data_IF_948107829252
#
_entry.id   IF_948107829252
#
_cell.length_a   1.000
_cell.length_b   1.000
_cell.length_c   1.000
_cell.angle_alpha   90.00
_cell.angle_beta   90.00
_cell.angle_gamma   90.00
#
_symmetry.space_group_name_H-M   'P 1'
#
loop_
_entity.id
_entity.type
_entity.pdbx_description
1 polymer ?
#
# COMPACT_ATOMS: atom_id res chain seq x y z
N UNK A 1 0.15 -16.79 -2.85
CA UNK A 1 1.33 -17.58 -3.85
C UNK A 1 1.65 -16.94 -4.86
N UNK A 2 2.88 -17.67 -5.36
CA UNK A 2 3.96 -16.76 -6.13
C UNK A 2 4.20 -17.88 -7.25
N UNK A 3 4.07 -16.93 -8.68
CA UNK A 3 4.37 -17.65 -9.84
C UNK A 3 4.78 -17.19 -10.83
N UNK A 4 5.22 -18.00 -12.37
CA UNK A 4 6.00 -16.86 -13.09
C UNK A 4 4.56 -16.69 -14.16
N UNK A 5 4.76 -15.99 -14.81
CA UNK A 5 4.13 -15.49 -15.86
C UNK A 5 4.22 -16.75 -17.12
N UNK A 6 2.88 -17.25 -17.44
CA UNK A 6 2.83 -18.27 -18.51
C UNK A 6 3.12 -19.73 -17.50
N UNK A 7 3.64 -19.89 -16.30
CA UNK A 7 4.00 -21.32 -16.08
C UNK A 7 2.56 -21.58 -15.16
N UNK A 8 2.53 -22.93 -15.55
CA UNK A 8 1.11 -23.42 -15.01
C UNK A 8 1.27 -23.75 -13.72
N UNK A 9 2.80 -23.88 -13.15
CA UNK A 9 2.79 -24.35 -11.57
C UNK A 9 3.50 -23.09 -10.28
N UNK A 10 2.89 -22.77 -9.57
CA UNK A 10 3.63 -21.40 -8.87
C UNK A 10 5.04 -22.12 -8.07
N UNK A 11 5.51 -21.06 -8.04
CA UNK A 11 6.98 -21.72 -7.01
C UNK A 11 6.62 -21.50 -5.70
N UNK A 12 5.70 -20.89 -5.27
CA UNK A 12 5.19 -21.32 -4.15
C UNK A 12 3.94 -20.88 -3.85
N UNK A 13 3.36 -21.88 -3.02
CA UNK A 13 1.75 -21.78 -2.19
C UNK A 13 1.38 -22.33 -0.45
N UNK A 14 1.06 -21.31 -0.32
CA UNK A 14 0.42 -21.32 1.04
C UNK A 14 -0.76 -22.29 1.79
N UNK A 15 -0.89 -23.58 2.37
CA UNK A 15 -2.06 -23.91 2.67
C UNK A 15 -3.57 -23.08 2.50
N UNK A 16 -3.97 -23.75 2.23
CA UNK A 16 -5.83 -23.66 2.35
C UNK A 16 -6.43 -24.69 3.33
N UNK A 17 -6.95 -23.55 4.58
CA UNK A 17 -7.01 -24.45 5.83
C UNK A 17 -6.23 -25.29 6.35
N UNK A 18 -6.20 -26.56 5.68
CA UNK A 18 -5.26 -27.61 6.73
C UNK A 18 -4.84 -28.17 5.39
N UNK A 19 -5.24 -27.81 4.12
CA UNK A 19 -4.97 -28.87 3.04
C UNK A 19 -3.51 -28.37 2.12
N UNK A 20 -2.16 -29.54 2.05
CA UNK A 20 -1.35 -28.90 1.40
C UNK A 20 -1.68 -29.00 -0.23
N UNK A 21 -1.24 -28.08 -1.03
CA UNK A 21 -1.79 -27.49 -2.51
C UNK A 21 -0.49 -28.18 -3.55
N UNK A 22 -0.02 -29.38 -3.34
CA UNK A 22 1.40 -29.62 -4.28
C UNK A 22 2.74 -28.31 -3.25
N UNK A 23 2.38 -28.27 -2.84
CA UNK A 23 3.60 -26.88 -2.44
C UNK A 23 4.58 -28.36 -1.25
N UNK A 24 5.93 -28.21 -2.06
CA UNK A 24 6.94 -28.43 -1.31
C UNK A 24 7.14 -28.08 0.54
N UNK A 25 6.89 -29.37 1.18
CA UNK A 25 7.23 -29.03 2.93
C UNK A 25 8.49 -28.04 3.07
N UNK A 26 9.41 -28.63 2.12
CA UNK A 26 10.67 -27.86 2.64
C UNK A 26 10.36 -25.75 2.09
N UNK A 27 10.26 -25.49 1.37
CA UNK A 27 9.47 -24.83 1.17
C UNK A 27 8.39 -23.73 2.27
N UNK A 28 7.71 -24.36 2.74
CA UNK A 28 6.70 -23.86 3.73
C UNK A 28 7.70 -23.78 5.18
N UNK A 29 8.45 -24.82 5.09
CA UNK A 29 9.21 -24.22 6.83
C UNK A 29 10.15 -23.06 6.04
N UNK A 30 10.70 -22.66 4.98
CA UNK A 30 11.35 -21.97 4.89
C UNK A 30 10.97 -20.47 5.34
N UNK A 31 9.20 -20.59 4.85
CA UNK A 31 8.24 -19.11 4.57
C UNK A 31 8.22 -19.23 6.19
N UNK A 32 7.70 -19.71 7.11
CA UNK A 32 7.55 -20.54 8.55
C UNK A 32 9.02 -19.91 9.32
N UNK A 33 9.93 -20.32 8.79
CA UNK A 33 11.58 -19.57 9.46
C UNK A 33 11.34 -18.23 8.93
N UNK A 34 11.21 -17.88 7.64
CA UNK A 34 11.05 -16.42 7.48
C UNK A 34 10.17 -15.24 8.48
N UNK A 35 9.00 -16.07 8.37
CA UNK A 35 7.74 -14.89 9.06
C UNK A 35 8.02 -15.02 10.95
N UNK A 36 8.81 -16.29 11.33
CA UNK A 36 9.63 -16.36 12.26
C UNK A 36 10.68 -15.22 12.75
N UNK A 37 11.41 -14.66 11.98
CA UNK A 37 12.33 -13.28 11.97
C UNK A 37 11.81 -12.22 11.71
N UNK A 38 10.96 -12.43 10.68
CA UNK A 38 10.04 -11.01 10.72
C UNK A 38 9.50 -10.76 11.92
N UNK A 39 8.77 -11.48 12.52
CA UNK A 39 8.19 -11.43 14.21
C UNK A 39 8.98 -11.16 15.35
N UNK A 40 10.84 -11.75 15.27
CA UNK A 40 11.25 -10.60 16.11
C UNK A 40 11.92 -9.52 15.36
N UNK A 41 11.93 -9.08 14.59
CA UNK A 41 12.43 -7.91 13.84
C UNK A 41 11.41 -7.11 14.68
N UNK A 42 10.03 -7.10 13.99
CA UNK A 42 8.91 -7.00 14.43
C UNK A 42 8.96 -5.95 16.34
N UNK A 43 9.07 -7.25 16.94
CA UNK A 43 8.97 -7.60 18.64
C UNK A 43 10.19 -6.17 18.86
N UNK A 44 11.13 -6.43 18.18
CA UNK A 44 12.54 -5.74 18.41
C UNK A 44 12.94 -4.70 17.52
N UNK A 45 11.82 -3.72 17.80
CA UNK A 45 12.20 -2.68 16.72
C UNK A 45 12.96 -1.51 16.77
N UNK A 46 13.46 -1.37 18.15
CA UNK A 46 14.86 -0.45 18.58
C UNK A 46 15.76 -0.85 17.38
N UNK A 47 16.32 -1.49 17.52
CA UNK A 47 17.38 -2.42 17.24
C UNK A 47 17.72 -2.29 15.84
N UNK A 48 16.32 -1.87 14.93
CA UNK A 48 16.28 -2.31 13.72
C UNK A 48 15.70 -0.34 13.00
N UNK A 49 15.72 0.38 14.00
CA UNK A 49 15.65 1.95 13.28
C UNK A 49 16.87 1.85 11.91
N UNK A 50 16.12 2.45 11.09
CA UNK A 50 17.25 2.51 9.61
C UNK A 50 17.74 2.08 9.19
N UNK A 51 17.41 0.41 9.48
CA UNK A 51 17.61 -0.55 8.75
C UNK A 51 16.96 -0.71 7.50
N UNK A 52 17.68 -1.26 6.14
CA UNK A 52 17.04 -0.98 5.21
C UNK A 52 16.92 -2.70 4.83
N UNK A 53 15.85 -2.92 3.72
CA UNK A 53 14.91 -4.26 3.62
C UNK A 53 16.03 -4.91 2.77
N UNK A 54 16.84 -4.07 2.00
CA UNK A 54 18.82 -5.42 1.31
C UNK A 54 19.16 -5.68 2.59
N UNK A 55 19.80 -4.74 3.46
CA UNK A 55 20.74 -5.11 5.04
C UNK A 55 19.58 -6.45 5.82
N UNK A 56 18.86 -5.99 5.70
CA UNK A 56 17.92 -7.06 6.63
C UNK A 56 17.49 -8.50 5.76
N UNK A 57 17.59 -8.31 4.71
CA UNK A 57 17.55 -9.67 3.67
C UNK A 57 18.70 -10.39 3.69
N UNK A 58 19.94 -9.76 3.58
CA UNK A 58 20.95 -10.45 3.25
C UNK A 58 21.20 -11.23 4.70
N UNK A 59 21.12 -10.48 5.87
CA UNK A 59 21.07 -11.59 7.20
C UNK A 59 20.13 -12.80 7.39
N UNK A 60 19.37 -12.64 6.64
CA UNK A 60 17.98 -14.22 6.72
C UNK A 60 19.21 -15.35 5.69
N UNK A 61 19.10 -16.18 7.23
CA UNK A 61 19.85 -17.89 6.45
C UNK A 61 18.72 -18.66 5.93
N UNK A 62 18.44 -17.74 4.19
CA UNK A 62 17.73 -18.98 3.26
C UNK A 62 18.98 -18.92 2.41
N UNK A 63 18.33 -20.12 1.60
CA UNK A 63 19.20 -20.21 0.26
C UNK A 63 18.78 -18.60 -0.67
N UNK A 64 19.64 -18.40 -1.15
CA UNK A 64 19.86 -16.99 -2.05
C UNK A 64 18.44 -16.98 -3.59
N UNK A 65 18.20 -18.05 -3.85
CA UNK A 65 17.41 -18.32 -4.52
C UNK A 65 15.77 -18.30 -4.09
N UNK A 66 15.71 -19.14 -3.20
CA UNK A 66 14.84 -18.81 -2.40
C UNK A 66 14.31 -17.55 -2.15
N UNK A 67 14.98 -16.69 -1.44
CA UNK A 67 15.15 -15.40 -1.34
C UNK A 67 14.68 -14.40 -2.54
N UNK A 68 15.29 -14.56 -3.83
CA UNK A 68 14.71 -13.97 -4.57
C UNK A 68 13.58 -14.58 -4.94
N UNK A 69 13.47 -15.77 -5.17
CA UNK A 69 11.93 -16.09 -6.09
C UNK A 69 10.25 -15.83 -5.17
N UNK A 70 10.74 -15.73 -3.95
CA UNK A 70 9.85 -16.24 -2.77
C UNK A 70 9.82 -14.89 -2.14
N UNK A 71 10.83 -14.10 -1.06
CA UNK A 71 10.94 -13.44 0.04
C UNK A 71 10.83 -12.02 -0.61
N UNK A 72 11.65 -11.80 -1.72
CA UNK A 72 11.49 -10.38 -2.37
C UNK A 72 10.25 -10.18 -2.93
N UNK A 73 9.75 -11.14 -3.84
CA UNK A 73 8.55 -10.69 -4.20
C UNK A 73 7.29 -10.48 -2.95
N UNK A 74 7.11 -11.16 -2.29
CA UNK A 74 6.41 -11.33 -0.96
C UNK A 74 6.49 -9.75 -0.28
N UNK A 75 7.51 -9.60 -0.10
CA UNK A 75 7.84 -8.23 0.52
C UNK A 75 7.37 -6.61 -0.49
N UNK A 76 7.72 -6.90 -1.48
CA UNK A 76 7.46 -6.06 -3.05
C UNK A 76 5.38 -5.67 -2.65
N UNK A 77 4.86 -7.53 -2.61
CA UNK A 77 3.63 -7.38 -3.40
C UNK A 77 2.91 -6.70 -1.75
N UNK A 78 3.84 -6.52 -0.84
CA UNK A 78 3.18 -6.55 0.71
C UNK A 78 2.67 -5.04 0.62
N UNK A 79 3.53 -4.41 0.01
CA UNK A 79 3.59 -2.46 -0.31
C UNK A 79 2.93 -2.04 -1.94
N UNK A 80 2.68 -3.67 -2.99
CA UNK A 80 2.69 -2.89 -4.06
C UNK A 80 3.50 -2.01 -5.24
N UNK A 81 4.61 -3.02 -4.89
CA UNK A 81 5.55 -2.13 -5.88
C UNK A 81 6.54 -2.84 -6.00
N UNK A 82 7.93 -2.39 -6.93
CA UNK A 82 8.97 -3.32 -7.86
C UNK A 82 10.00 -4.34 -6.65
N UNK A 83 10.02 -4.95 -6.97
CA UNK A 83 11.76 -5.82 -6.12
C UNK A 83 12.96 -4.57 -5.65
N UNK A 84 12.89 -3.70 -7.16
CA UNK A 84 14.07 -2.84 -6.66
C UNK A 84 13.97 -1.53 -5.73
N UNK A 85 12.88 -1.26 -5.50
CA UNK A 85 12.29 0.05 -4.85
C UNK A 85 12.15 -0.69 -3.60
N UNK A 86 11.25 -1.73 -3.02
CA UNK A 86 11.23 -2.34 -1.79
C UNK A 86 12.63 -2.46 -1.41
N UNK A 87 13.54 -2.73 -1.59
CA UNK A 87 15.15 -2.94 -1.22
C UNK A 87 15.50 -1.89 -0.41
N UNK A 88 15.27 -0.86 -0.76
CA UNK A 88 15.64 0.85 -0.08
C UNK A 88 14.39 1.23 0.70
N UNK A 89 13.63 0.71 1.26
CA UNK A 89 12.63 0.63 2.02
C UNK A 89 13.31 0.41 3.71
N UNK A 90 12.56 0.78 4.81
CA UNK A 90 12.79 0.41 6.51
C UNK A 90 12.03 -1.03 6.16
N UNK A 91 13.11 -1.63 6.88
CA UNK A 91 12.90 -2.89 6.83
C UNK A 91 11.90 -2.91 8.18
N UNK A 92 11.49 -2.38 9.17
CA UNK A 92 10.37 -2.25 10.48
C UNK A 92 9.72 -2.05 9.70
N UNK A 93 9.40 -1.11 9.05
CA UNK A 93 7.93 -0.39 8.21
C UNK A 93 7.27 -1.55 7.57
N UNK A 94 8.14 -2.35 6.59
CA UNK A 94 7.25 -3.27 5.63
C UNK A 94 7.17 -4.91 6.58
N UNK A 95 7.86 -4.85 7.43
CA UNK A 95 7.98 -5.49 8.42
C UNK A 95 6.86 -5.73 8.80
N UNK A 96 6.21 -4.55 9.63
CA UNK A 96 4.90 -3.81 10.36
C UNK A 96 3.77 -4.75 9.51
N UNK A 97 3.82 -4.58 8.51
CA UNK A 97 2.62 -4.88 7.64
C UNK A 97 2.10 -5.94 7.58
N UNK A 98 2.72 -7.11 7.87
CA UNK A 98 2.60 -8.72 7.85
C UNK A 98 2.40 -9.46 9.28
N UNK A 99 4.16 -9.32 10.07
CA UNK A 99 4.62 -9.42 10.90
C UNK A 99 4.34 -8.98 12.55
N UNK A 100 3.06 -8.15 12.30
CA UNK A 100 2.18 -7.96 13.83
C UNK A 100 1.51 -8.94 14.84
N UNK A 101 1.33 -9.91 14.07
CA UNK A 101 0.73 -10.97 14.57
C UNK A 101 1.59 -12.15 14.38
N UNK A 102 1.49 -13.08 15.53
CA UNK A 102 1.97 -14.33 15.97
C UNK A 102 1.55 -14.80 14.84
N UNK A 103 2.23 -15.97 14.37
CA UNK A 103 1.82 -16.75 13.13
C UNK A 103 1.01 -17.81 13.13
N UNK A 104 0.60 -18.29 14.13
CA UNK A 104 -0.40 -19.51 14.74
C UNK A 104 -2.06 -18.27 14.71
N UNK A 105 -2.34 -17.31 14.44
CA UNK A 105 -3.59 -16.85 14.84
C UNK A 105 -4.20 -16.75 14.15
N UNK A 106 -5.88 -17.10 13.58
CA UNK A 106 -6.54 -16.96 12.81
C UNK A 106 -6.77 -15.63 11.66
N UNK A 107 -6.57 -15.24 10.32
CA UNK A 107 -6.95 -14.17 10.36
C UNK A 107 -8.10 -14.01 9.60
N UNK A 108 -9.38 -13.68 10.68
CA UNK A 108 -10.65 -12.95 9.74
C UNK A 108 -10.47 -12.10 9.46
N UNK A 109 -10.85 -11.61 8.67
CA UNK A 109 -10.63 -10.57 8.24
C UNK A 109 -12.15 -9.67 8.41
N UNK A 110 -12.50 -8.75 9.54
CA UNK A 110 -13.37 -7.98 9.73
C UNK A 110 -13.81 -6.83 8.53
N UNK A 111 -14.50 -7.25 7.94
CA UNK A 111 -15.08 -5.92 6.60
C UNK A 111 -16.40 -5.63 7.28
N UNK A 112 -16.24 -3.81 7.20
CA UNK A 112 -17.28 -2.93 6.86
C UNK A 112 -18.61 -3.55 5.99
N UNK A 113 -19.80 -3.72 6.52
CA UNK A 113 -20.81 -4.28 5.30
C UNK A 113 -21.25 -3.31 4.81
N UNK A 114 -21.31 -1.80 4.88
CA UNK A 114 -21.50 -0.70 4.03
C UNK A 114 -20.22 -0.08 3.56
N UNK A 115 -18.97 -0.76 3.63
CA UNK A 115 -17.86 0.12 3.24
C UNK A 115 -17.43 1.18 4.00
N UNK A 116 -16.05 1.32 4.05
CA UNK A 116 -15.24 2.23 4.93
C UNK A 116 -15.87 3.63 4.50
N UNK A 117 -16.09 3.38 3.86
CA UNK A 117 -16.72 5.15 3.33
C UNK A 117 -18.31 5.64 4.23
N UNK A 118 -19.20 5.09 4.67
CA UNK A 118 -20.18 5.05 5.07
C UNK A 118 -19.90 5.76 6.69
N UNK A 119 -18.67 4.91 7.08
CA UNK A 119 -18.33 5.48 8.50
C UNK A 119 -17.87 6.75 8.50
N UNK A 120 -16.94 7.37 7.14
CA UNK A 120 -16.43 8.62 7.27
C UNK A 120 -17.43 9.26 7.34
N UNK A 121 -18.87 9.13 6.19
CA UNK A 121 -20.04 10.16 6.25
C UNK A 121 -20.22 10.34 7.17
N UNK A 122 -20.48 9.36 8.36
CA UNK A 122 -21.34 9.27 9.65
C UNK A 122 -20.61 10.01 10.50
N UNK A 123 -19.58 9.81 10.82
CA UNK A 123 -18.00 11.17 11.52
C UNK A 123 -18.63 12.36 11.11
N UNK A 124 -18.67 12.46 9.72
CA UNK A 124 -18.85 13.98 9.39
C UNK A 124 -20.73 14.47 9.21
N UNK A 125 -21.46 13.24 9.45
CA UNK A 125 -22.72 14.32 10.04
C UNK A 125 -22.72 14.90 11.18
N UNK A 126 -22.15 14.04 11.97
CA UNK A 126 -21.84 13.79 13.29
C UNK A 126 -21.02 15.26 14.23
N UNK A 127 -20.23 15.46 13.51
CA UNK A 127 -19.63 16.85 13.32
C UNK A 127 -20.15 17.73 13.12
N UNK A 128 -20.60 17.79 12.05
CA UNK A 128 -21.48 18.89 11.97
C UNK A 128 -22.86 18.93 12.59
N UNK A 129 -23.19 18.05 13.20
CA UNK A 129 -24.40 18.29 14.74
C UNK A 129 -23.65 19.44 15.80
N UNK A 130 -22.24 19.00 16.23
CA UNK A 130 -21.57 19.60 16.92
C UNK A 130 -20.66 21.08 16.30
N UNK A 131 -21.65 21.33 15.41
CA UNK A 131 -21.14 22.69 14.97
C UNK A 131 -19.84 22.81 14.34
N UNK A 132 -19.31 21.74 13.97
CA UNK A 132 -17.53 21.61 12.83
C UNK A 132 -18.48 22.37 11.73
N UNK A 133 -17.67 23.27 10.83
CA UNK A 133 -18.00 23.46 9.63
C UNK A 133 -16.52 22.47 8.22
N UNK A 134 -17.59 21.40 7.95
CA UNK A 134 -16.58 20.92 6.84
C UNK A 134 -16.77 21.58 5.48
N UNK A 135 -16.17 22.25 4.58
CA UNK A 135 -16.21 22.54 3.77
C UNK A 135 -15.59 21.67 2.49
N UNK A 136 -16.61 20.83 2.06
CA UNK A 136 -15.91 19.89 0.82
C UNK A 136 -15.49 20.56 -0.48
N UNK A 137 -14.75 19.95 -1.55
CA UNK A 137 -14.95 20.78 -2.92
C UNK A 137 -14.02 21.94 -2.55
N UNK A 138 -12.98 21.98 -1.61
CA UNK A 138 -12.61 23.62 -1.07
C UNK A 138 -10.70 23.33 -0.97
N UNK A 139 -10.07 23.42 -1.88
CA UNK A 139 -8.66 22.86 -2.26
C UNK A 139 -8.06 24.40 -1.61
N UNK A 140 -7.28 23.96 -0.59
CA UNK A 140 -6.43 24.65 0.29
C UNK A 140 -5.21 25.24 -0.72
N UNK A 141 -4.54 26.12 -1.04
CA UNK A 141 -3.54 26.11 -1.77
C UNK A 141 -2.50 26.99 -1.57
N UNK A 142 -2.68 27.60 -0.21
CA UNK A 142 -1.41 28.33 0.41
C UNK A 142 -2.09 28.49 1.89
N UNK A 143 -0.72 28.14 2.78
CA UNK A 143 -0.81 28.58 4.40
C UNK A 143 0.14 29.48 4.35
N UNK A 144 0.30 30.82 5.19
CA UNK A 144 1.35 31.85 5.63
C UNK A 144 0.79 32.42 6.91
N UNK A 145 1.63 32.38 7.33
CA UNK A 145 1.73 33.62 8.70
C UNK A 145 1.47 35.28 8.61
N UNK A 146 0.64 35.17 9.43
CA UNK A 146 0.07 36.96 9.23
C UNK A 146 0.16 37.69 10.83
N UNK A 147 1.35 38.29 11.09
CA UNK A 147 1.56 38.06 12.59
C UNK A 147 1.38 37.07 13.84
N UNK A 148 -0.28 37.40 14.14
CA UNK A 148 0.13 36.34 15.29
C UNK A 148 -1.02 35.14 14.67
N UNK A 149 -1.27 34.84 13.74
CA UNK A 149 -2.66 34.39 12.94
C UNK A 149 -2.12 34.01 11.97
N UNK A 150 -2.54 32.81 10.84
CA UNK A 150 -2.36 31.90 10.10
C UNK A 150 -3.34 32.72 9.09
N UNK A 151 -3.25 32.77 7.85
CA UNK A 151 -3.85 33.20 6.39
C UNK A 151 -3.93 31.87 5.76
N UNK A 152 -4.85 30.85 5.25
CA UNK A 152 -5.61 30.00 4.60
C UNK A 152 -6.23 30.56 3.64
N UNK A 153 -5.25 30.08 2.28
CA UNK A 153 -6.38 30.16 1.06
C UNK A 153 -6.28 29.12 0.29
N UNK A 154 -7.71 29.02 -0.23
CA UNK A 154 -8.19 28.18 -0.75
C UNK A 154 -9.20 28.41 -2.07
N UNK A 155 -9.68 27.46 -2.67
CA UNK A 155 -10.53 28.22 -3.93
C UNK A 155 -12.17 27.00 -3.33
N UNK A 156 -13.02 27.75 -3.44
CA UNK A 156 -14.64 27.40 -3.61
C UNK A 156 -15.90 27.68 -4.60
N UNK A 157 -15.97 26.92 -5.55
CA UNK A 157 -16.68 27.00 -6.91
C UNK A 157 -16.27 27.87 -7.26
N UNK A 158 -14.77 27.44 -7.66
CA UNK A 158 -14.14 28.61 -9.07
C UNK A 158 -13.37 30.00 -8.34
N UNK A 159 -14.00 30.30 -7.11
CA UNK A 159 -13.73 31.42 -6.32
C UNK A 159 -12.46 31.24 -5.51
N UNK A 160 -11.46 32.27 -5.35
CA UNK A 160 -10.51 32.59 -4.19
C UNK A 160 -11.43 32.43 -3.10
N UNK A 161 -10.77 32.33 -1.90
CA UNK A 161 -11.40 32.67 -0.45
C UNK A 161 -10.06 32.57 0.66
N UNK A 162 -10.62 33.61 1.17
CA UNK A 162 -9.05 33.23 2.55
C UNK A 162 -10.03 33.22 3.97
N UNK A 163 -9.17 32.77 4.78
CA UNK A 163 -9.88 33.07 6.45
C UNK A 163 -8.13 33.30 7.24
N UNK A 164 -8.39 33.82 8.47
CA UNK A 164 -7.20 33.95 9.23
C UNK A 164 -7.68 32.97 10.47
N UNK A 165 -6.85 32.22 10.89
CA UNK A 165 -7.42 31.48 11.76
C UNK A 165 -5.81 31.01 12.86
N UNK A 166 -6.10 31.31 14.36
CA UNK A 166 -5.00 31.23 15.25
C UNK A 166 -3.83 29.89 15.07
N UNK A 167 -4.52 28.75 14.60
CA UNK A 167 -3.53 27.75 14.31
C UNK A 167 -4.40 26.81 13.34
N UNK A 168 -3.46 25.98 12.46
CA UNK A 168 -3.41 25.20 11.15
C UNK A 168 -3.01 23.77 11.93
N UNK A 169 -3.61 23.12 11.44
CA UNK A 169 -3.27 21.58 11.06
C UNK A 169 -3.54 21.09 10.31
N UNK A 170 -2.37 21.02 9.77
CA UNK A 170 -2.43 19.95 8.15
C UNK A 170 -2.39 18.43 8.28
N UNK A 171 -3.65 17.28 7.22
CA UNK A 171 -3.31 16.34 7.41
C UNK A 171 -3.01 15.85 5.91
N UNK A 172 -2.43 16.74 5.25
CA UNK A 172 -2.64 16.22 3.88
C UNK A 172 -1.43 15.65 3.92
N UNK A 173 -0.86 15.04 2.73
CA UNK A 173 1.00 14.05 2.34
C UNK A 173 1.71 15.29 2.42
N UNK A 174 2.78 15.04 3.15
CA UNK A 174 4.26 15.80 2.23
C UNK A 174 4.02 16.44 1.54
N UNK A 175 4.01 16.15 0.55
CA UNK A 175 4.21 16.66 -1.06
C UNK A 175 3.34 17.69 -0.73
N UNK A 176 2.08 17.51 -0.73
CA UNK A 176 1.10 18.63 -0.65
C UNK A 176 1.17 19.62 0.07
N UNK A 177 1.71 19.37 1.31
CA UNK A 177 2.23 20.40 2.56
C UNK A 177 3.43 21.07 2.60
N UNK A 178 4.17 20.51 1.71
CA UNK A 178 5.06 21.33 0.82
C UNK A 178 5.02 22.19 0.21
N UNK A 179 3.86 22.14 -1.36
CA UNK A 179 3.26 23.13 -1.78
C UNK A 179 2.49 24.04 -0.72
N UNK A 180 1.86 23.84 0.15
CA UNK A 180 1.00 24.70 1.18
C UNK A 180 1.85 25.87 1.67
N UNK A 181 2.96 24.95 2.16
CA UNK A 181 4.02 26.22 3.04
C UNK A 181 5.21 26.63 2.80
N UNK A 182 5.44 26.26 1.02
CA UNK A 182 6.48 26.39 0.45
C UNK A 182 6.74 28.19 0.57
N UNK A 183 5.94 29.00 0.83
CA UNK A 183 6.23 30.31 0.58
C UNK A 183 5.95 31.07 2.37
N UNK A 184 6.36 29.94 3.16
CA UNK A 184 6.19 30.46 4.61
C UNK A 184 7.79 30.18 5.46
N UNK A 185 8.84 31.49 5.31
CA UNK A 185 9.97 31.48 5.30
C UNK A 185 10.04 30.72 6.65
N UNK A 186 9.54 30.94 8.07
CA UNK A 186 9.46 30.34 9.28
C UNK A 186 9.22 29.03 9.05
N UNK A 187 8.91 28.33 8.13
CA UNK A 187 9.03 26.56 8.22
C UNK A 187 9.75 25.95 7.31
N UNK A 188 10.68 26.52 6.79
CA UNK A 188 11.56 26.42 5.64
C UNK A 188 12.39 24.95 5.82
N UNK A 189 12.73 24.70 7.56
CA UNK A 189 13.18 23.86 7.84
C UNK A 189 12.20 22.65 7.94
N UNK A 190 11.14 22.76 8.24
CA UNK A 190 9.68 21.50 8.34
C UNK A 190 9.87 21.14 6.61
N UNK A 191 9.61 22.36 5.44
CA UNK A 191 9.73 21.67 3.83
C UNK A 191 10.68 20.90 3.68
N UNK A 192 11.80 20.95 3.96
CA UNK A 192 13.16 20.88 3.64
C UNK A 192 13.15 19.08 4.46
N UNK A 193 12.36 19.26 5.57
CA UNK A 193 12.57 17.59 5.78
C UNK A 193 11.28 16.71 5.27
N UNK A 194 10.55 17.38 5.13
CA UNK A 194 9.02 17.07 4.18
C UNK A 194 9.60 16.51 2.64
N UNK A 195 10.40 16.86 2.30
CA UNK A 195 10.89 17.29 0.78
C UNK A 195 11.88 15.45 0.77
N UNK A 196 12.15 15.43 1.72
CA UNK A 196 13.11 13.97 1.86
C UNK A 196 12.20 12.55 1.51
N UNK A 197 10.96 13.04 2.06
CA UNK A 197 9.94 12.01 2.07
C UNK A 197 9.45 11.33 0.58
N UNK A 198 9.91 10.38 0.04
CA UNK A 198 9.77 9.99 -0.88
C UNK A 198 8.16 8.56 -1.19
N UNK A 199 7.81 9.21 -2.31
CA UNK A 199 6.51 8.12 -3.03
C UNK A 199 6.30 7.53 -4.12
N UNK A 200 5.99 6.36 -3.89
CA UNK A 200 5.82 5.46 -4.83
C UNK A 200 4.65 5.83 -6.18
N UNK A 201 4.68 5.36 -7.11
CA UNK A 201 3.54 5.28 -7.77
C UNK A 201 2.64 3.98 -7.55
N UNK A 202 1.33 4.07 -7.32
CA UNK A 202 0.32 2.89 -7.40
C UNK A 202 -0.65 2.94 -7.88
N UNK A 203 -0.88 1.81 -8.54
CA UNK A 203 -1.91 1.85 -10.00
C UNK A 203 -2.49 0.93 -9.45
N UNK A 204 -3.95 1.32 -8.57
CA UNK A 204 -4.68 0.22 -8.25
C UNK A 204 -6.24 -0.06 -9.21
N UNK A 205 -5.83 -1.40 -9.26
CA UNK A 205 -7.62 -1.70 -9.89
C UNK A 205 -8.53 -2.43 -9.24
N UNK A 206 -9.85 -2.25 -9.29
CA UNK A 206 -10.36 -3.17 -9.36
C UNK A 206 -11.08 -3.87 -10.46
N UNK A 207 -11.55 -5.11 -10.64
CA UNK A 207 -11.50 -6.06 -11.88
C UNK A 207 -12.17 -7.44 -11.56
N UNK A 208 -12.90 -7.66 -13.15
CA UNK A 208 -13.30 -9.02 -12.64
C UNK A 208 -12.58 -10.37 -13.49
N UNK A 209 -11.68 -9.46 -14.33
CA UNK A 209 -10.22 -10.49 -14.94
C UNK A 209 -10.08 -11.88 -14.07
N UNK A 210 -10.47 -12.88 -14.34
CA UNK A 210 -9.79 -14.41 -13.87
C UNK A 210 -8.05 -14.32 -14.19
N UNK A 211 -7.65 -13.65 -14.99
CA UNK A 211 -5.95 -14.12 -15.75
C UNK A 211 -4.98 -13.53 -15.12
N UNK A 212 -5.33 -13.22 -14.13
CA UNK A 212 -4.39 -12.49 -13.11
C UNK A 212 -4.42 -13.41 -11.97
N UNK A 213 -5.56 -14.59 -11.66
CA UNK A 213 -5.38 -15.29 -10.82
C UNK A 213 -4.85 -16.83 -11.02
N UNK A 214 -4.48 -17.77 -10.23
CA UNK A 214 -5.04 -19.45 -10.36
C UNK A 214 -6.11 -19.63 -10.36
N UNK A 215 -7.15 -20.25 -10.78
CA UNK A 215 -8.51 -20.22 -10.52
C UNK A 215 -8.23 -21.82 -10.31
N UNK A 216 -7.03 -22.40 -10.37
CA UNK A 216 -7.39 -24.28 -10.21
C UNK A 216 -6.58 -23.64 -8.60
N UNK A 217 -5.67 -23.02 -7.92
CA UNK A 217 -5.35 -22.76 -6.70
C UNK A 217 -5.40 -21.46 -6.25
N UNK A 218 -6.60 -21.13 -6.24
CA UNK A 218 -6.76 -20.41 -5.39
C UNK A 218 -6.35 -19.67 -4.18
N UNK A 219 -5.85 -18.22 -4.08
CA UNK A 219 -4.56 -17.69 -3.34
C UNK A 219 -5.47 -16.43 -2.92
N UNK A 220 -5.48 -15.58 -1.49
CA UNK A 220 -5.85 -14.76 -0.96
C UNK A 220 -4.65 -13.39 -1.57
N UNK A 221 -3.94 -13.86 -1.74
CA UNK A 221 -2.73 -13.08 -2.74
C UNK A 221 -2.34 -13.65 -3.71
N UNK A 222 -2.05 -13.08 -5.13
CA UNK A 222 -1.79 -13.79 -5.73
C UNK A 222 -0.61 -12.60 -6.91
N UNK A 223 0.51 -13.18 -6.51
CA UNK A 223 1.88 -12.73 -7.30
C UNK A 223 2.60 -13.35 -8.68
N UNK A 224 2.40 -12.66 -9.45
CA UNK A 224 2.86 -13.08 -10.26
C UNK A 224 4.15 -12.09 -10.67
N UNK A 225 5.11 -12.88 -10.89
CA UNK A 225 6.53 -12.20 -11.50
C UNK A 225 6.84 -12.79 -12.96
N UNK A 226 8.22 -11.72 -13.28
CA UNK A 226 8.61 -11.97 -14.53
C UNK A 226 9.94 -12.96 -14.41
N UNK A 227 10.47 -13.48 -15.40
CA UNK A 227 11.45 -14.27 -15.62
C UNK A 227 13.20 -14.00 -14.52
N UNK A 228 13.08 -12.73 -14.58
CA UNK A 228 14.15 -11.75 -13.66
C UNK A 228 13.44 -11.94 -12.12
N UNK A 229 12.40 -12.30 -11.52
CA UNK A 229 11.71 -12.48 -10.33
C UNK A 229 11.29 -11.16 -10.23
N UNK A 230 10.92 -9.93 -10.92
CA UNK A 230 10.04 -8.92 -10.24
C UNK A 230 8.78 -8.66 -10.59
N UNK A 231 8.17 -8.05 -9.77
CA UNK A 231 6.77 -7.96 -9.82
C UNK A 231 5.91 -7.79 -11.14
N UNK A 232 5.01 -8.78 -11.72
CA UNK A 232 4.56 -8.23 -12.99
C UNK A 232 3.32 -7.43 -12.84
N UNK A 233 2.18 -8.49 -11.84
CA UNK A 233 1.57 -8.00 -10.92
C UNK A 233 1.19 -8.38 -9.51
N UNK A 234 0.28 -8.07 -8.75
CA UNK A 234 0.04 -8.50 -7.54
C UNK A 234 -1.89 -8.46 -7.48
N UNK A 235 -2.12 -9.52 -7.29
CA UNK A 235 -3.77 -9.59 -6.84
C UNK A 235 -4.02 -10.55 -6.27
N UNK A 236 -4.92 -9.21 -4.94
CA UNK A 236 -5.85 -10.10 -4.01
C UNK A 236 -7.28 -10.54 -4.48
N UNK A 237 -7.41 -11.58 -4.32
CA UNK A 237 -8.70 -12.52 -4.50
C UNK A 237 -9.56 -12.18 -3.66
N UNK A 238 -10.50 -11.38 -3.72
CA UNK A 238 -11.64 -10.84 -2.83
C UNK A 238 -12.42 -11.60 -2.24
N UNK A 239 -13.22 -12.66 -3.29
CA UNK A 239 -13.81 -13.76 -2.51
C UNK A 239 -13.63 -14.41 -1.45
N UNK A 240 -12.08 -14.70 -0.98
CA UNK A 240 -11.46 -15.19 0.25
C UNK A 240 -11.79 -14.30 1.14
N UNK A 241 -12.16 -13.18 1.11
CA UNK A 241 -12.42 -12.00 2.25
C UNK A 241 -13.95 -12.45 2.71
N UNK A 242 -15.14 -12.01 1.49
CA UNK A 242 -16.08 -11.82 1.79
C UNK A 242 -17.20 -12.73 0.67
N UNK A 243 -18.29 -13.54 0.64
CA UNK A 243 -19.05 -14.15 -0.44
C UNK A 243 -19.44 -13.12 -1.13
N UNK A 244 -19.68 -11.87 -0.78
CA UNK A 244 -20.41 -10.52 -1.37
C UNK A 244 -19.03 -10.02 -2.72
N UNK A 245 -18.08 -10.33 -2.37
CA UNK A 245 -16.90 -9.96 -3.36
C UNK A 245 -16.28 -11.20 -4.60
N UNK A 246 -17.42 -11.64 -4.17
CA UNK A 246 -17.47 -13.19 -5.32
C UNK A 246 -16.99 -12.38 -6.90
N UNK A 247 -15.48 -13.05 -7.55
CA UNK A 247 -15.48 -12.67 -8.91
C UNK A 247 -14.93 -11.29 -8.70
N UNK A 248 -14.73 -10.39 -7.74
CA UNK A 248 -13.95 -8.86 -8.04
C UNK A 248 -12.34 -9.18 -7.24
N UNK A 249 -11.31 -8.76 -7.77
CA UNK A 249 -10.06 -8.95 -7.41
C UNK A 249 -9.65 -7.35 -7.31
N UNK A 250 -8.49 -7.12 -6.87
CA UNK A 250 -8.03 -5.99 -6.10
C UNK A 250 -6.44 -5.88 -6.61
N UNK A 251 -6.18 -5.18 -7.83
CA UNK A 251 -4.37 -5.88 -8.22
C UNK A 251 -3.93 -4.20 -8.25
N UNK A 252 -2.65 -4.60 -7.77
CA UNK A 252 -1.32 -3.59 -8.68
C UNK A 252 -0.88 -3.83 -9.83
N UNK A 253 -1.25 -3.14 -11.35
CA UNK A 253 -0.78 -3.31 -12.04
C UNK A 253 -0.19 -2.75 -12.95
N UNK A 254 0.76 -3.07 -13.94
CA UNK A 254 0.81 -2.30 -15.29
C UNK A 254 -0.12 -1.20 -16.21
N UNK A 255 0.86 -0.22 -16.95
CA UNK A 255 -0.67 0.64 -17.60
C UNK A 255 -0.97 -0.38 -18.65
N UNK A 256 0.05 -1.27 -19.62
CA UNK A 256 -0.52 -2.32 -20.46
C UNK A 256 -1.59 -2.87 -20.23
N UNK A 257 -1.28 -3.44 -18.62
CA UNK A 257 -2.42 -4.58 -18.01
C UNK A 257 -3.92 -3.94 -17.80
N UNK A 258 -3.86 -2.82 -17.78
CA UNK A 258 -4.98 -2.01 -17.15
C UNK A 258 -5.54 -1.91 -18.34
N UNK A 259 -5.08 -1.02 -19.95
CA UNK A 259 -5.34 -0.36 -21.08
C UNK A 259 -5.72 -2.18 -21.71
N UNK A 260 -6.04 -3.40 -21.32
CA UNK A 260 -6.40 -4.70 -21.61
C UNK A 260 -7.39 -4.41 -20.96
N UNK A 261 -7.87 -4.46 -19.64
CA UNK A 261 -8.76 -4.67 -18.46
C UNK A 261 -9.91 -3.65 -19.21
N UNK A 262 -9.30 -2.14 -19.31
CA UNK A 262 -10.20 -1.50 -20.56
C UNK A 262 -10.77 -1.90 -21.38
N UNK A 263 -10.28 -2.21 -22.50
CA UNK A 263 -10.34 -2.99 -23.69
C UNK A 263 -11.28 -3.56 -23.84
N UNK A 264 -11.02 -5.26 -22.79
CA UNK A 264 -12.36 -6.20 -22.44
C UNK A 264 -13.21 -5.58 -21.77
N UNK A 265 -13.64 -4.71 -21.30
CA UNK A 265 -14.38 -3.74 -20.09
C UNK A 265 -14.75 -5.18 -19.12
N UNK A 266 -13.30 -5.58 -18.49
CA UNK A 266 -12.69 -6.21 -17.18
C UNK A 266 -12.84 -4.80 -16.12
N UNK A 267 -12.38 -4.10 -16.38
CA UNK A 267 -12.33 -2.78 -15.07
C UNK A 267 -14.03 -2.36 -14.64
N UNK A 268 -13.53 -2.44 -13.21
CA UNK A 268 -14.42 -2.04 -12.17
C UNK A 268 -14.17 -0.47 -11.74
N UNK A 269 -12.84 -0.43 -11.63
CA UNK A 269 -12.03 0.86 -11.21
C UNK A 269 -10.77 1.43 -10.67
N UNK A 270 -10.50 2.25 -11.76
CA UNK A 270 -9.24 2.44 -11.22
C UNK A 270 -8.83 3.52 -10.45
N UNK A 271 -7.85 3.49 -9.67
CA UNK A 271 -6.78 4.93 -8.79
C UNK A 271 -5.74 4.48 -9.46
N UNK A 272 -5.19 5.94 -9.69
CA UNK A 272 -3.48 6.05 -9.92
C UNK A 272 -3.18 6.91 -8.58
N UNK A 273 -2.37 6.61 -8.06
CA UNK A 273 -1.93 7.66 -6.84
C UNK A 273 0.03 7.98 -7.69
N UNK A 274 0.11 9.04 -7.77
CA UNK A 274 1.43 9.51 -8.59
C UNK A 274 2.22 10.06 -7.20
N UNK A 275 3.59 9.78 -7.27
CA UNK A 275 4.53 10.79 -6.53
C UNK A 275 4.32 12.20 -6.85
N UNK A 276 4.66 12.76 -6.42
CA UNK A 276 4.75 14.38 -6.51
C UNK A 276 5.64 14.25 -7.92
N UNK A 277 5.02 15.40 -8.61
CA UNK A 277 6.13 15.37 -9.78
C UNK A 277 7.50 16.52 -9.20
N UNK A 278 8.16 16.08 -8.90
CA UNK A 278 9.86 16.69 -8.80
C UNK A 278 9.96 17.44 -9.12
N UNK A 279 10.39 18.61 -8.31
CA UNK A 279 10.71 20.02 -8.57
C UNK A 279 12.20 19.61 -8.84
N UNK A 280 12.67 18.90 -9.81
CA UNK A 280 14.07 19.29 -10.28
C UNK A 280 14.40 20.80 -10.49
#
# INVERSE_FOLDING_TARGET
MIQHQGEKNPHFITPHKLNFRGEKLSNLIKFKRFNNLAYKLYKNSADWKGVSIENWYNQIPLPLEYKKRIVYPFLAASLGTSVSEIKSTSALDIVKLFAFRKPKLSNKFKIMTEGMGTLIQQVGVELRKQGVKIKTESPVYQITKQGTKWLVKYVHNATEHSQLVYFVITTAHADQNIKLLNNEPSLSQVVYHLQQLKYFEAKIVLHSDTSFINTKKPAFLNIMTNQKHEIASSTMNLSMISPRLNGIYKSWLSQNDIDKLNASKKNITYRKFLPPANHS
#
